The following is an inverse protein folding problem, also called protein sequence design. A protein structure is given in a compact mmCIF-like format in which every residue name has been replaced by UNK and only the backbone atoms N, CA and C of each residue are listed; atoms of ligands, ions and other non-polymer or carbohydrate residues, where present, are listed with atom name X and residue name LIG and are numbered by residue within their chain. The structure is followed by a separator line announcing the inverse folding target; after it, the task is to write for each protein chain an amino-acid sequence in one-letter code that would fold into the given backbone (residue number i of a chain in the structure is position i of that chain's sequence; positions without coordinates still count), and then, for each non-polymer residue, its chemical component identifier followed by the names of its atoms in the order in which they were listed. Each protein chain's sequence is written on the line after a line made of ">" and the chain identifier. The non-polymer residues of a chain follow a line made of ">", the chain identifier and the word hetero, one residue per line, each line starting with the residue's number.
data_IF_248031027580
#
_entry.id   IF_248031027580
#
_cell.length_a   1.000
_cell.length_b   1.000
_cell.length_c   1.000
_cell.angle_alpha   90.00
_cell.angle_beta   90.00
_cell.angle_gamma   90.00
#
_symmetry.space_group_name_H-M   'P 1'
#
loop_
_entity.id
_entity.type
_entity.pdbx_description
1 polymer ?
#
# COMPACT_ATOMS: atom_id res chain seq x y z
N UNK A 1 -23.50 -13.78 -3.15
CA UNK A 1 -23.20 -14.25 -2.11
C UNK A 1 -23.47 -13.80 -1.08
N UNK A 2 -24.37 -14.09 -0.17
CA UNK A 2 -24.29 -13.60 1.54
C UNK A 2 -22.55 -13.94 2.16
N UNK A 3 -22.58 -13.65 3.21
CA UNK A 3 -20.75 -13.26 3.82
C UNK A 3 -20.66 -14.75 4.06
N UNK A 4 -21.41 -15.51 4.87
CA UNK A 4 -21.68 -17.16 5.79
C UNK A 4 -21.63 -18.00 4.32
N UNK A 5 -21.39 -17.96 2.89
CA UNK A 5 -21.45 -18.90 1.78
C UNK A 5 -20.37 -18.27 1.68
N UNK A 6 -19.28 -17.84 1.71
CA UNK A 6 -18.29 -17.73 0.75
C UNK A 6 -16.83 -18.24 2.19
N UNK A 7 -17.20 -17.69 3.60
CA UNK A 7 -16.77 -18.75 4.24
C UNK A 7 -17.05 -20.31 4.36
N UNK A 8 -17.90 -20.64 4.18
CA UNK A 8 -18.17 -21.95 3.80
C UNK A 8 -17.80 -22.48 2.31
N UNK A 9 -17.82 -21.86 1.81
CA UNK A 9 -17.28 -22.43 0.22
C UNK A 9 -15.27 -22.36 0.27
N UNK A 10 -14.30 -21.14 1.13
CA UNK A 10 -13.41 -21.49 0.92
C UNK A 10 -13.23 -22.17 2.05
N UNK A 11 -13.91 -22.96 2.98
CA UNK A 11 -13.74 -24.03 4.02
C UNK A 11 -13.75 -24.93 3.56
N UNK A 12 -14.72 -25.40 2.46
CA UNK A 12 -15.24 -26.84 1.95
C UNK A 12 -13.83 -26.84 0.96
N UNK A 13 -13.54 -25.54 0.47
CA UNK A 13 -12.07 -25.78 -0.43
C UNK A 13 -10.84 -26.32 -0.08
N UNK A 14 -10.38 -25.86 1.42
CA UNK A 14 -9.16 -26.14 2.74
C UNK A 14 -9.90 -27.34 2.78
N UNK A 15 -10.76 -28.31 3.13
CA UNK A 15 -11.27 -29.72 3.45
C UNK A 15 -11.65 -30.22 2.36
N UNK A 16 -11.40 -29.78 1.10
CA UNK A 16 -11.33 -30.81 -0.12
C UNK A 16 -10.41 -31.32 0.06
N UNK A 17 -8.64 -31.35 1.05
CA UNK A 17 -7.75 -31.84 0.86
C UNK A 17 -8.15 -32.95 2.04
N UNK A 18 -8.87 -33.44 2.71
CA UNK A 18 -9.35 -34.22 3.70
C UNK A 18 -11.18 -34.92 3.63
N UNK A 19 -10.78 -35.74 2.78
CA UNK A 19 -12.41 -36.36 2.23
C UNK A 19 -13.48 -36.45 3.41
N UNK A 20 -13.10 -36.49 4.64
CA UNK A 20 -13.93 -37.14 5.52
C UNK A 20 -14.53 -36.45 6.43
N UNK A 21 -14.67 -35.18 6.74
CA UNK A 21 -15.08 -34.67 8.11
C UNK A 21 -16.19 -34.07 7.61
N UNK A 22 -16.78 -33.81 6.67
CA UNK A 22 -17.38 -32.83 6.09
C UNK A 22 -18.91 -32.53 6.51
N UNK A 23 -19.51 -33.16 7.02
CA UNK A 23 -21.18 -33.63 7.24
C UNK A 23 -21.46 -33.12 8.51
N UNK A 24 -20.38 -32.63 9.65
CA UNK A 24 -21.03 -32.45 11.15
C UNK A 24 -20.60 -31.83 12.01
N UNK A 25 -19.80 -30.49 11.34
CA UNK A 25 -19.46 -29.28 12.22
C UNK A 25 -19.92 -28.03 11.63
N UNK A 26 -20.85 -27.72 12.87
CA UNK A 26 -21.07 -26.44 12.89
C UNK A 26 -19.67 -25.04 12.78
N UNK A 27 -19.84 -24.55 11.81
CA UNK A 27 -18.54 -23.83 11.79
C UNK A 27 -18.04 -23.18 12.82
N UNK A 28 -18.98 -23.17 13.92
CA UNK A 28 -18.44 -22.79 15.36
C UNK A 28 -17.17 -23.95 16.00
N UNK A 29 -17.51 -25.42 15.92
CA UNK A 29 -16.54 -26.34 16.71
C UNK A 29 -15.67 -26.42 15.58
N UNK A 30 -15.39 -26.00 14.55
CA UNK A 30 -14.34 -25.79 13.86
C UNK A 30 -13.07 -25.33 14.70
N UNK A 31 -13.28 -23.89 15.06
CA UNK A 31 -13.08 -23.14 15.51
C UNK A 31 -12.75 -23.34 17.31
N UNK A 32 -13.28 -23.99 17.63
CA UNK A 32 -12.88 -24.89 19.01
C UNK A 32 -11.32 -24.81 19.03
N UNK A 33 -10.68 -25.41 18.32
CA UNK A 33 -9.56 -25.51 18.55
C UNK A 33 -8.83 -23.86 17.76
N UNK A 34 -8.36 -23.00 18.61
CA UNK A 34 -7.78 -21.91 17.98
C UNK A 34 -6.12 -21.58 17.05
N UNK A 35 -5.80 -22.97 17.34
CA UNK A 35 -4.28 -23.14 16.54
C UNK A 35 -4.88 -23.42 15.24
N UNK A 36 -6.18 -24.26 15.05
CA UNK A 36 -6.08 -24.21 13.38
C UNK A 36 -6.43 -23.20 12.80
N UNK A 37 -7.43 -22.04 13.85
CA UNK A 37 -7.92 -20.91 13.23
C UNK A 37 -7.17 -19.75 13.07
N UNK A 38 -5.65 -19.87 13.62
CA UNK A 38 -4.62 -19.13 13.22
C UNK A 38 -3.77 -19.96 11.87
N UNK A 39 -3.74 -20.86 11.65
CA UNK A 39 -3.24 -21.66 10.90
C UNK A 39 -4.35 -21.39 9.40
N UNK A 40 -5.11 -21.26 9.66
CA UNK A 40 -6.28 -20.91 8.53
C UNK A 40 -6.05 -19.32 8.45
N UNK A 41 -5.98 -18.34 9.09
CA UNK A 41 -5.50 -17.08 9.16
C UNK A 41 -5.07 -16.22 8.18
N UNK A 42 -3.56 -17.56 8.42
CA UNK A 42 -1.98 -16.89 7.95
C UNK A 42 -2.36 -17.28 6.50
N UNK A 43 -3.33 -17.64 5.81
CA UNK A 43 -3.46 -17.84 4.29
C UNK A 43 -4.27 -16.90 3.18
N UNK A 44 -5.13 -16.59 4.39
CA UNK A 44 -6.46 -15.51 4.23
C UNK A 44 -5.90 -14.58 3.92
N UNK A 45 -6.64 -13.76 2.52
CA UNK A 45 -6.59 -12.50 1.92
C UNK A 45 -7.40 -11.40 3.13
N UNK A 46 -6.59 -10.19 3.28
CA UNK A 46 -6.96 -8.86 4.22
C UNK A 46 -8.50 -8.66 4.42
N UNK A 47 -9.13 -9.17 3.01
CA UNK A 47 -10.62 -8.76 3.02
C UNK A 47 -11.81 -9.66 3.78
N UNK A 48 -11.00 -10.79 3.36
CA UNK A 48 -11.90 -12.05 3.71
C UNK A 48 -11.47 -12.27 5.59
N UNK A 49 -10.13 -11.98 5.78
CA UNK A 49 -9.68 -11.56 7.45
C UNK A 49 -11.17 -10.80 7.86
N UNK A 50 -10.79 -9.24 7.18
CA UNK A 50 -11.90 -8.12 7.74
C UNK A 50 -13.43 -8.77 7.60
N UNK A 51 -13.86 -9.41 6.88
CA UNK A 51 -15.40 -10.08 6.72
C UNK A 51 -15.56 -11.27 7.80
N UNK A 52 -14.88 -11.74 7.87
CA UNK A 52 -14.29 -12.51 9.28
C UNK A 52 -14.52 -11.78 11.05
N UNK A 53 -13.85 -10.84 11.09
CA UNK A 53 -13.79 -9.90 11.97
C UNK A 53 -14.82 -8.85 12.29
N UNK A 54 -16.22 -9.41 11.64
CA UNK A 54 -17.59 -8.90 11.43
C UNK A 54 -18.30 -9.91 12.10
N UNK A 55 -18.00 -11.42 12.30
CA UNK A 55 -19.07 -12.17 11.96
C UNK A 55 -19.14 -12.20 14.00
N UNK A 56 -17.59 -12.03 14.54
CA UNK A 56 -18.29 -12.03 16.28
C UNK A 56 -16.66 -11.43 16.87
N UNK A 57 -17.18 -10.90 18.31
CA UNK A 57 -16.17 -10.32 18.65
C UNK A 57 -14.69 -11.22 18.71
N UNK A 58 -14.50 -12.37 19.03
CA UNK A 58 -13.73 -13.94 18.64
C UNK A 58 -13.16 -13.43 17.58
N UNK A 59 -13.75 -14.34 16.58
CA UNK A 59 -12.96 -13.54 15.39
C UNK A 59 -12.28 -11.99 15.05
N UNK A 60 -12.93 -10.90 15.71
CA UNK A 60 -12.04 -9.88 15.52
C UNK A 60 -10.96 -9.75 16.37
N UNK A 61 -10.59 -10.24 16.95
CA UNK A 61 -9.31 -10.49 18.44
C UNK A 61 -8.62 -11.07 17.83
N UNK A 62 -9.30 -12.47 17.02
CA UNK A 62 -8.26 -13.36 16.30
C UNK A 62 -7.55 -12.59 15.27
N UNK A 63 -8.15 -12.25 14.30
CA UNK A 63 -7.89 -11.49 13.40
C UNK A 63 -6.45 -10.37 13.55
N UNK A 64 -7.22 -9.49 14.60
CA UNK A 64 -6.16 -9.08 15.19
C UNK A 64 -4.82 -8.92 15.51
N UNK A 65 -4.64 -10.29 16.34
CA UNK A 65 -3.52 -11.15 16.70
C UNK A 65 -3.19 -11.81 15.78
N UNK A 66 -3.57 -12.26 14.75
CA UNK A 66 -2.54 -12.96 13.18
C UNK A 66 -2.12 -11.55 12.45
N UNK A 67 -2.59 -10.34 12.31
CA UNK A 67 -2.42 -9.53 11.38
C UNK A 67 -1.25 -8.98 12.13
N UNK A 68 -1.02 -9.12 13.73
CA UNK A 68 0.15 -8.31 14.84
C UNK A 68 1.44 -9.18 14.55
N UNK A 69 0.93 -10.44 14.57
CA UNK A 69 2.13 -11.43 14.13
C UNK A 69 2.27 -11.63 12.75
N UNK A 70 1.75 -11.15 11.99
CA UNK A 70 2.28 -11.28 10.33
C UNK A 70 3.31 -9.90 10.15
N UNK A 71 3.04 -9.12 10.98
CA UNK A 71 3.21 -7.51 10.78
C UNK A 71 5.18 -7.79 11.87
N UNK A 72 5.01 -8.30 13.07
CA UNK A 72 6.21 -8.17 13.73
C UNK A 72 6.91 -9.80 12.45
N UNK A 73 6.42 -10.43 11.85
CA UNK A 73 7.03 -11.25 11.46
C UNK A 73 7.85 -10.67 9.84
N UNK A 74 6.83 -10.22 8.98
CA UNK A 74 7.67 -9.17 8.06
C UNK A 74 8.24 -8.17 8.53
N UNK A 75 8.18 -7.19 9.63
CA UNK A 75 9.79 -6.65 10.33
C UNK A 75 11.09 -8.04 10.51
N UNK A 76 10.92 -9.26 10.91
CA UNK A 76 12.13 -9.95 11.19
C UNK A 76 12.46 -10.50 9.64
N UNK A 77 11.57 -10.72 8.41
CA UNK A 77 12.29 -10.96 7.41
C UNK A 77 13.34 -10.01 6.94
N UNK A 78 12.92 -8.59 7.25
CA UNK A 78 13.97 -7.88 6.84
C UNK A 78 15.46 -7.65 8.12
N UNK A 79 15.18 -8.20 9.13
CA UNK A 79 16.26 -8.12 10.35
C UNK A 79 15.88 -6.67 10.96
N UNK A 80 14.42 -6.29 11.24
CA UNK A 80 14.11 -5.17 11.77
C UNK A 80 13.16 -5.84 13.26
N UNK A 81 13.91 -5.40 14.52
CA UNK A 81 13.36 -6.01 15.68
C UNK A 81 11.30 -5.18 15.59
N UNK A 82 10.79 -5.73 16.01
CA UNK A 82 9.25 -5.65 16.54
C UNK A 82 9.06 -4.25 17.43
N UNK A 83 10.29 -3.83 18.37
CA UNK A 83 10.35 -2.28 18.67
C UNK A 83 10.32 -1.03 17.52
N UNK A 84 10.46 -1.48 16.43
CA UNK A 84 10.48 -0.32 15.30
C UNK A 84 8.96 -0.53 15.29
N UNK A 85 8.19 -0.35 15.67
CA UNK A 85 6.39 -0.30 15.40
C UNK A 85 6.09 0.64 16.35
N UNK A 86 7.33 0.15 17.22
CA UNK A 86 6.61 2.13 18.10
C UNK A 86 7.12 2.87 17.64
N UNK A 87 8.62 2.82 17.04
CA UNK A 87 9.27 4.09 15.97
C UNK A 87 8.23 4.42 14.62
N UNK A 88 7.62 3.85 14.29
CA UNK A 88 6.89 3.72 13.20
C UNK A 88 5.60 4.49 14.16
N UNK A 89 4.82 4.43 14.98
CA UNK A 89 3.82 5.25 15.94
C UNK A 89 4.15 6.57 16.16
N UNK A 90 5.80 6.58 16.98
CA UNK A 90 5.79 8.11 17.08
C UNK A 90 6.28 8.88 15.88
N UNK A 91 6.60 8.45 15.01
CA UNK A 91 7.24 9.18 13.63
C UNK A 91 6.46 9.27 12.44
N UNK A 92 5.24 8.70 13.00
CA UNK A 92 3.84 8.41 11.28
C UNK A 92 4.63 7.54 10.47
N UNK A 93 5.63 6.56 10.68
CA UNK A 93 6.21 5.82 9.54
C UNK A 93 4.61 4.96 8.99
N UNK A 94 4.68 4.69 7.74
CA UNK A 94 4.55 3.60 7.15
C UNK A 94 5.44 2.74 6.08
N UNK A 95 4.70 1.23 5.97
CA UNK A 95 5.28 0.60 4.95
C UNK A 95 5.06 0.60 3.62
N UNK A 96 5.29 0.67 2.68
CA UNK A 96 4.57 0.29 1.41
C UNK A 96 5.35 -0.46 0.08
N UNK A 97 5.12 -0.94 -0.87
CA UNK A 97 5.50 -1.52 -1.78
C UNK A 97 4.92 -2.98 -1.62
N UNK A 98 6.37 -4.13 -2.11
CA UNK A 98 5.49 -5.20 -2.34
C UNK A 98 5.78 -6.02 -1.24
N UNK A 99 6.82 -5.42 -0.44
CA UNK A 99 6.55 -6.67 1.08
C UNK A 99 5.06 -6.94 1.69
N UNK A 100 4.41 -5.25 1.67
CA UNK A 100 3.35 -5.55 2.55
C UNK A 100 2.05 -6.66 2.01
N UNK A 101 2.38 -7.17 0.56
CA UNK A 101 1.61 -7.61 0.38
C UNK A 101 1.79 -9.43 0.64
N UNK A 102 3.18 -9.44 1.54
CA UNK A 102 2.41 -10.40 2.48
C UNK A 102 1.38 -10.43 3.58
N UNK A 103 0.52 -9.24 4.00
CA UNK A 103 -0.11 -9.17 4.90
C UNK A 103 -1.64 -8.92 3.90
N UNK A 104 -1.22 -8.32 2.43
CA UNK A 104 -2.86 -8.26 1.95
C UNK A 104 -3.12 -9.13 1.96
N UNK A 105 -1.94 -9.62 1.05
CA UNK A 105 -2.66 -11.27 0.19
C UNK A 105 -1.31 -12.44 -0.29
N UNK A 106 -1.01 -13.05 1.29
CA UNK A 106 -0.25 -14.31 1.43
C UNK A 106 -0.29 -15.09 0.18
N UNK A 107 -1.31 -16.09 0.00
CA UNK A 107 -1.10 -16.96 -1.61
C UNK A 107 -0.47 -16.21 -2.34
N UNK A 108 -0.86 -14.89 -2.74
CA UNK A 108 -0.60 -14.29 -4.40
C UNK A 108 1.10 -14.34 -4.11
N UNK A 109 1.45 -13.99 -2.80
CA UNK A 109 3.29 -13.81 -2.48
C UNK A 109 3.69 -15.27 -2.84
N UNK A 110 2.84 -15.96 -2.41
CA UNK A 110 3.51 -17.63 -2.80
C UNK A 110 3.89 -17.88 -4.04
N UNK A 111 2.66 -17.32 -4.78
CA UNK A 111 3.04 -17.27 -6.43
C UNK A 111 4.17 -16.60 -6.96
N UNK A 112 4.55 -15.74 -6.31
CA UNK A 112 5.58 -14.52 -7.09
C UNK A 112 7.16 -15.32 -6.89
N UNK A 113 7.28 -16.45 -6.14
CA UNK A 113 8.62 -17.15 -5.13
C UNK A 113 8.53 -18.04 -6.73
N UNK A 114 7.88 -18.53 -7.40
CA UNK A 114 7.98 -19.17 -8.22
C UNK A 114 8.29 -18.63 -9.92
N UNK A 115 8.24 -17.18 -9.74
CA UNK A 115 8.44 -16.44 -11.32
C UNK A 115 9.61 -15.71 -10.87
N UNK A 116 10.41 -15.89 -10.10
CA UNK A 116 11.62 -15.02 -10.57
C UNK A 116 11.19 -13.46 -10.03
N UNK A 117 9.67 -13.06 -9.45
CA UNK A 117 9.53 -11.63 -9.11
C UNK A 117 9.09 -11.02 -7.73
N UNK A 118 9.96 -12.01 -7.04
CA UNK A 118 9.98 -12.40 -5.06
C UNK A 118 10.09 -10.91 -4.69
N UNK A 119 9.62 -11.04 -3.47
CA UNK A 119 9.60 -9.26 -2.62
C UNK A 119 10.86 -9.18 -2.37
N UNK A 120 11.67 -8.01 -3.41
CA UNK A 120 12.88 -8.11 -3.07
C UNK A 120 13.53 -7.02 -1.58
N UNK A 121 12.72 -6.47 -1.58
CA UNK A 121 12.86 -4.90 -1.17
C UNK A 121 11.63 -4.30 0.38
N UNK A 122 11.81 -3.73 1.47
CA UNK A 122 11.27 -2.91 1.97
C UNK A 122 10.79 -1.70 1.61
N UNK A 123 10.00 -0.97 1.83
CA UNK A 123 9.87 0.74 1.54
C UNK A 123 8.97 1.39 2.55
N UNK A 124 9.99 1.99 3.45
CA UNK A 124 9.75 2.72 4.21
C UNK A 124 9.13 4.46 4.37
N UNK A 125 7.99 4.39 4.28
CA UNK A 125 7.81 5.86 4.04
C UNK A 125 7.69 6.86 5.38
N UNK A 126 8.37 8.29 5.44
CA UNK A 126 8.78 9.19 6.46
C UNK A 126 8.28 9.97 6.38
N UNK A 127 7.06 10.95 7.17
CA UNK A 127 7.14 12.65 7.05
C UNK A 127 8.17 12.93 6.78
N UNK A 128 7.88 14.16 6.24
CA UNK A 128 9.43 15.37 6.50
C UNK A 128 10.05 15.84 7.34
N UNK A 129 11.32 15.57 7.35
CA UNK A 129 12.18 15.85 8.86
C UNK A 129 11.86 14.80 9.05
N UNK A 130 11.71 13.37 9.29
CA UNK A 130 11.95 12.44 10.09
C UNK A 130 12.93 11.22 9.73
N UNK A 131 13.62 11.46 8.75
CA UNK A 131 14.40 10.61 7.49
C UNK A 131 15.49 10.49 9.16
N UNK A 132 16.22 11.03 9.52
CA UNK A 132 17.28 10.59 10.58
C UNK A 132 16.83 10.36 11.59
N UNK A 133 15.56 10.43 12.23
CA UNK A 133 14.90 9.67 13.32
C UNK A 133 14.73 7.88 12.77
N UNK A 134 14.56 7.61 11.19
CA UNK A 134 14.51 6.00 11.73
C UNK A 134 15.93 5.52 10.95
N UNK A 135 16.77 6.46 9.97
CA UNK A 135 18.33 5.96 9.95
C UNK A 135 18.69 5.76 11.25
N UNK A 136 19.07 6.38 11.78
CA UNK A 136 19.20 6.12 13.88
C UNK A 136 18.98 5.03 13.93
N UNK A 137 17.12 4.83 14.28
CA UNK A 137 17.18 3.46 14.69
C UNK A 137 17.86 2.68 14.06
N UNK A 138 17.68 2.51 12.64
CA UNK A 138 18.17 0.87 11.53
C UNK A 138 19.44 0.84 11.91
N UNK A 139 20.35 1.96 12.10
CA UNK A 139 21.98 2.31 12.25
C UNK A 139 22.34 1.19 13.56
N UNK A 140 21.42 1.28 14.75
CA UNK A 140 21.61 0.95 15.70
C UNK A 140 20.55 -0.19 16.14
N UNK A 141 20.65 -1.15 15.17
CA UNK A 141 19.61 -2.44 15.42
C UNK A 141 20.93 -3.71 15.93
N UNK A 142 20.95 -4.17 17.62
CA UNK A 142 21.94 -4.97 17.76
C UNK A 142 22.41 -6.25 16.74
N UNK A 143 23.13 -6.30 16.19
CA UNK A 143 23.26 -7.94 15.45
C UNK A 143 23.30 -7.52 14.12
N UNK A 144 22.85 -6.32 13.61
CA UNK A 144 22.54 -5.79 12.24
C UNK A 144 23.39 -4.89 11.63
N UNK A 145 24.54 -4.61 10.55
CA UNK A 145 25.35 -3.92 9.98
C UNK A 145 24.19 -2.89 8.78
N UNK A 146 23.96 -1.70 9.33
CA UNK A 146 23.25 -1.29 8.44
C UNK A 146 24.20 -0.24 7.46
N UNK A 147 24.47 -0.82 6.00
CA UNK A 147 25.07 0.50 5.00
C UNK A 147 24.53 1.18 3.84
N UNK A 148 24.65 2.48 3.80
CA UNK A 148 24.30 3.00 3.02
C UNK A 148 24.40 2.81 1.17
N UNK A 149 23.93 2.60 0.69
CA UNK A 149 23.85 2.01 -0.66
C UNK A 149 23.96 3.45 -1.49
N UNK A 150 23.21 4.29 -1.34
CA UNK A 150 22.56 5.28 -2.22
C UNK A 150 21.96 6.58 -1.21
N UNK A 151 22.12 7.56 -1.33
CA UNK A 151 21.18 8.61 -0.63
C UNK A 151 21.50 9.62 -1.54
N UNK A 152 20.25 10.80 -1.76
CA UNK A 152 19.70 12.13 -2.31
C UNK A 152 19.75 13.42 -1.15
N UNK A 153 19.92 12.96 -0.47
CA UNK A 153 19.90 13.79 1.04
C UNK A 153 20.94 15.52 0.87
N UNK A 154 22.06 14.95 0.31
CA UNK A 154 23.03 16.23 0.07
C UNK A 154 22.96 16.64 -1.38
N UNK A 155 22.00 17.12 -1.83
CA UNK A 155 21.42 17.85 -2.98
C UNK A 155 20.52 19.05 -2.58
N UNK A 156 21.06 20.15 -1.80
CA UNK A 156 20.14 21.19 -1.06
C UNK A 156 19.57 21.72 -2.08
N UNK A 157 18.70 22.50 -2.10
CA UNK A 157 18.16 23.28 -3.23
C UNK A 157 18.84 24.74 -2.82
N UNK A 158 20.03 24.85 -2.90
CA UNK A 158 20.34 26.48 -3.26
C UNK A 158 21.00 26.24 -4.88
N UNK A 159 20.65 27.18 -5.21
CA UNK A 159 20.65 27.52 -6.80
C UNK A 159 20.29 26.64 -7.78
N UNK A 160 19.02 27.48 -8.95
CA UNK A 160 18.80 27.72 -9.89
C UNK A 160 20.41 26.64 -10.86
N UNK A 161 19.95 25.37 -11.22
CA UNK A 161 19.27 24.98 -12.16
C UNK A 161 18.69 23.24 -11.95
N UNK A 162 17.41 23.24 -11.94
CA UNK A 162 16.45 22.13 -11.56
C UNK A 162 16.73 21.74 -12.72
N UNK A 163 16.61 22.17 -13.68
CA UNK A 163 16.93 22.18 -15.72
C UNK A 163 18.04 20.69 -15.73
N UNK A 164 19.36 21.22 -14.65
CA UNK A 164 20.59 20.45 -15.42
C UNK A 164 20.43 19.00 -14.45
N UNK A 165 20.05 19.20 -13.41
CA UNK A 165 19.94 17.82 -12.72
C UNK A 165 18.78 17.33 -12.83
N UNK A 166 17.37 17.42 -13.50
CA UNK A 166 16.53 17.16 -14.27
C UNK A 166 17.48 15.87 -15.65
N UNK A 167 18.43 16.13 -16.31
CA UNK A 167 18.93 15.26 -17.54
C UNK A 167 19.41 14.30 -16.59
N UNK A 168 20.66 14.32 -15.86
CA UNK A 168 21.66 13.20 -15.43
C UNK A 168 20.95 12.43 -13.99
N UNK A 169 20.33 12.27 -13.00
CA UNK A 169 19.34 12.13 -12.21
C UNK A 169 18.76 10.78 -12.81
N UNK A 170 19.50 9.08 -12.29
CA UNK A 170 18.50 8.14 -12.92
C UNK A 170 17.10 8.23 -11.94
N UNK A 171 15.89 8.46 -13.26
CA UNK A 171 14.51 8.57 -12.69
C UNK A 171 13.61 7.70 -12.17
N UNK A 172 14.34 6.80 -11.01
CA UNK A 172 13.88 5.48 -10.44
C UNK A 172 12.63 5.97 -9.26
N UNK A 173 13.00 7.65 -8.88
CA UNK A 173 12.41 7.60 -7.93
C UNK A 173 11.32 9.35 -7.89
N UNK A 174 11.61 9.88 -8.92
CA UNK A 174 10.85 10.93 -9.28
C UNK A 174 9.37 10.88 -9.09
N UNK A 175 8.89 10.77 -8.07
CA UNK A 175 7.85 10.71 -7.66
C UNK A 175 6.79 11.91 -7.02
N UNK A 176 6.27 12.71 -7.45
CA UNK A 176 5.95 13.68 -6.83
C UNK A 176 5.16 13.17 -4.80
N UNK A 177 5.68 14.05 -4.50
CA UNK A 177 5.51 14.09 -3.27
C UNK A 177 6.87 13.51 -2.09
N UNK A 178 8.02 13.22 -3.19
CA UNK A 178 8.93 12.45 -2.28
C UNK A 178 10.01 13.69 -2.59
N UNK A 179 10.68 13.64 -1.15
CA UNK A 179 11.42 14.95 -0.77
C UNK A 179 13.27 14.31 -0.77
N UNK A 180 13.36 13.37 -0.53
CA UNK A 180 14.65 12.64 -0.48
C UNK A 180 14.54 10.95 -0.58
N UNK A 181 15.33 9.80 -1.00
CA UNK A 181 15.00 8.93 -0.41
C UNK A 181 17.09 8.33 -0.07
N UNK A 182 16.55 7.73 0.42
CA UNK A 182 18.02 6.43 1.38
C UNK A 182 17.96 5.40 1.05
N UNK A 183 18.67 4.53 0.34
CA UNK A 183 18.98 2.97 -0.05
C UNK A 183 20.07 2.64 1.13
N UNK A 184 19.47 1.55 2.06
CA UNK A 184 20.10 1.06 3.34
C UNK A 184 20.18 -0.56 2.43
N UNK A 185 21.22 -1.51 2.74
CA UNK A 185 21.48 -2.73 2.91
C UNK A 185 21.21 -3.08 4.72
N UNK A 186 21.10 -3.84 4.46
CA UNK A 186 20.98 -4.46 6.24
C UNK A 186 21.47 -5.77 6.28
N UNK A 187 22.58 -5.84 6.57
CA UNK A 187 23.05 -7.26 6.63
C UNK A 187 22.93 -8.10 8.40
N UNK A 188 22.71 -8.93 8.41
CA UNK A 188 22.56 -9.98 9.76
C UNK A 188 23.86 -10.34 10.07
N UNK A 189 24.60 -9.95 11.51
CA UNK A 189 26.13 -10.34 11.74
C UNK A 189 26.09 -12.02 12.32
N UNK A 190 25.02 -12.43 12.32
CA UNK A 190 24.50 -14.35 12.64
C UNK A 190 24.52 -14.63 11.70
N UNK A 191 23.62 -14.21 10.45
CA UNK A 191 23.68 -15.13 9.17
C UNK A 191 23.67 -13.62 8.12
N UNK A 192 25.36 -13.73 8.42
CA UNK A 192 25.81 -12.96 6.98
C UNK A 192 25.15 -13.03 5.21
N UNK A 193 25.16 -14.11 5.22
CA UNK A 193 24.06 -14.46 3.96
C UNK A 193 23.00 -13.67 3.87
N UNK A 194 22.29 -13.23 5.04
CA UNK A 194 20.62 -12.80 4.75
C UNK A 194 21.04 -11.39 4.39
N UNK A 195 21.14 -10.06 3.41
CA UNK A 195 21.25 -8.91 3.04
C UNK A 195 20.13 -8.81 2.40
N UNK A 196 18.91 -7.66 3.46
CA UNK A 196 18.42 -7.20 2.95
C UNK A 196 17.94 -5.74 2.28
N UNK A 197 17.32 -5.40 1.07
CA UNK A 197 17.06 -3.82 0.95
C UNK A 197 16.36 -3.36 1.75
N UNK A 198 16.44 -2.18 2.27
CA UNK A 198 16.02 -1.40 2.61
C UNK A 198 15.38 0.45 2.02
N UNK A 199 14.43 0.63 1.70
CA UNK A 199 14.54 1.77 0.78
C UNK A 199 13.34 2.81 1.79
N UNK A 200 14.10 3.79 2.51
CA UNK A 200 13.61 5.06 3.36
C UNK A 200 13.78 6.18 2.42
N UNK A 201 11.71 6.50 2.49
CA UNK A 201 11.51 7.33 1.52
C UNK A 201 10.89 8.34 2.49
N UNK A 202 11.38 10.02 2.27
CA UNK A 202 11.13 10.66 2.95
C UNK A 202 9.91 11.72 2.18
N UNK A 203 8.78 11.75 2.54
CA UNK A 203 7.94 12.83 1.98
C UNK A 203 8.13 14.35 2.18
N UNK A 204 7.41 14.71 1.25
CA UNK A 204 7.64 16.21 0.69
C UNK A 204 6.87 16.83 1.43
N UNK A 205 5.35 16.40 2.34
CA UNK A 205 5.00 16.88 3.11
C UNK A 205 4.45 16.09 4.39
N UNK A 206 4.01 17.19 5.38
CA UNK A 206 3.90 15.86 6.50
C UNK A 206 3.33 14.99 6.91
N UNK A 207 2.89 13.81 6.17
CA UNK A 207 2.47 12.63 6.08
C UNK A 207 3.07 11.43 4.88
N UNK A 208 3.62 11.06 5.56
CA UNK A 208 4.14 9.63 4.68
C UNK A 208 2.96 9.16 3.51
N UNK A 209 2.15 9.24 3.50
CA UNK A 209 1.23 8.47 2.65
C UNK A 209 1.18 9.56 0.96
N UNK A 210 1.44 10.64 1.00
CA UNK A 210 1.23 11.14 -0.13
C UNK A 210 2.35 10.99 -1.45
N UNK A 211 3.84 10.52 -0.86
CA UNK A 211 3.94 9.77 -2.37
C UNK A 211 3.26 8.71 -2.78
N UNK A 212 2.45 7.85 -1.33
CA UNK A 212 1.86 6.34 -2.33
C UNK A 212 0.98 6.54 -2.92
N UNK A 213 0.18 8.07 -2.76
CA UNK A 213 -0.65 8.47 -3.46
C UNK A 213 -0.29 8.44 -4.47
N UNK A 214 0.89 9.21 -5.24
CA UNK A 214 1.23 9.06 -6.23
C UNK A 214 2.18 7.94 -7.36
N UNK A 215 2.04 6.64 -6.59
CA UNK A 215 2.51 5.18 -7.05
C UNK A 215 1.45 5.14 -8.48
N UNK A 216 2.37 4.66 -9.53
CA UNK A 216 1.97 4.32 -11.03
C UNK A 216 1.01 3.76 -11.32
N UNK A 217 0.94 2.86 -10.42
CA UNK A 217 -0.33 1.71 -10.43
C UNK A 217 -1.35 1.53 -9.30
N UNK A 218 -2.36 1.63 -9.58
CA UNK A 218 -3.57 1.73 -8.33
C UNK A 218 -3.35 0.65 -7.17
N UNK A 219 -3.12 -0.55 -7.71
CA UNK A 219 -2.74 -1.54 -6.88
C UNK A 219 -1.57 -1.55 -5.78
N UNK A 220 -0.67 -0.59 -5.99
CA UNK A 220 0.52 -0.07 -5.24
C UNK A 220 0.18 0.69 -4.08
N UNK A 221 -1.07 1.20 -4.25
CA UNK A 221 -1.43 2.53 -3.44
C UNK A 221 -2.00 2.13 -2.22
N UNK A 222 -1.25 1.05 -1.34
CA UNK A 222 -1.35 0.32 0.18
C UNK A 222 -0.05 1.04 1.05
N UNK A 223 -0.62 0.81 2.17
CA UNK A 223 0.07 1.41 3.22
C UNK A 223 0.35 0.86 4.31
N UNK A 224 0.92 0.13 5.21
CA UNK A 224 0.72 -0.53 6.96
C UNK A 224 1.80 0.18 7.57
N UNK A 225 0.99 0.75 8.46
CA UNK A 225 1.09 1.84 9.47
C UNK A 225 1.48 0.86 11.02
N UNK A 226 1.78 1.32 11.96
CA UNK A 226 1.69 0.79 13.37
C UNK A 226 0.53 0.44 13.86
N UNK A 227 -0.78 1.00 13.39
CA UNK A 227 -2.07 0.71 13.82
C UNK A 227 -2.76 0.09 12.92
N UNK A 228 -2.54 -0.69 11.56
CA UNK A 228 -3.43 -0.99 10.91
C UNK A 228 -2.88 -1.30 8.99
N UNK A 229 -3.64 -1.84 8.45
CA UNK A 229 -3.65 -2.05 6.95
C UNK A 229 -4.51 -0.52 6.42
N UNK A 230 -3.87 -0.24 5.94
CA UNK A 230 -4.79 1.06 4.73
C UNK A 230 -4.38 0.73 3.31
N UNK A 231 -5.57 0.83 2.49
CA UNK A 231 -5.56 0.48 1.21
C UNK A 231 -6.13 1.81 0.47
N UNK A 232 -5.69 2.37 -0.55
CA UNK A 232 -6.80 3.52 -0.79
C UNK A 232 -7.84 3.39 -2.37
N UNK A 233 -7.64 1.82 -3.32
CA UNK A 233 -7.99 1.44 -4.29
C UNK A 233 -7.87 -0.46 -3.61
N UNK A 234 -9.29 -0.53 -2.53
CA UNK A 234 -9.29 -2.13 -2.24
C UNK A 234 -9.59 -2.57 -3.27
N UNK A 235 -10.85 -1.95 -4.45
CA UNK A 235 -11.89 -2.84 -4.92
C UNK A 235 -10.05 -3.20 -6.47
N UNK A 236 -9.50 -2.73 -6.91
CA UNK A 236 -8.47 -2.85 -7.54
C UNK A 236 -7.27 -4.00 -7.13
N UNK A 237 -6.67 -3.46 -5.70
CA UNK A 237 -5.96 -4.51 -5.13
C UNK A 237 -6.63 -5.88 -4.75
N UNK A 238 -7.68 -6.33 -3.97
CA UNK A 238 -8.36 -7.13 -3.93
C UNK A 238 -8.77 -8.33 -5.47
N UNK A 239 -9.21 -7.28 -6.31
CA UNK A 239 -9.31 -7.97 -7.85
C UNK A 239 -8.55 -8.18 -8.68
N UNK A 240 -7.07 -8.06 -8.06
CA UNK A 240 -5.84 -8.06 -9.03
C UNK A 240 -5.77 -7.26 -10.35
N UNK A 241 -6.32 -5.94 -9.91
CA UNK A 241 -6.30 -5.22 -11.37
C UNK A 241 -5.68 -3.95 -10.66
N UNK A 242 -5.28 -3.25 -11.87
CA UNK A 242 -4.70 -1.70 -11.75
C UNK A 242 -5.11 -1.11 -12.67
N UNK A 243 -5.26 0.70 -12.89
CA UNK A 243 -5.33 1.61 -13.62
C UNK A 243 -3.57 2.01 -13.71
N UNK A 244 -2.98 1.84 -14.15
CA UNK A 244 -1.88 3.71 -14.90
C UNK A 244 -2.14 4.89 -14.54
N UNK A 245 -1.94 5.21 -13.51
CA UNK A 245 -1.96 6.98 -13.26
C UNK A 245 -1.67 7.73 -14.89
N UNK A 246 -2.37 8.45 -15.08
CA UNK A 246 -2.44 9.40 -16.38
C UNK A 246 -1.07 10.33 -16.43
N UNK A 247 -0.42 10.64 -15.46
CA UNK A 247 0.56 11.61 -15.21
C UNK A 247 2.16 10.81 -15.82
N UNK A 248 2.01 9.56 -15.66
CA UNK A 248 2.65 8.87 -16.55
C UNK A 248 2.42 8.31 -18.38
N UNK A 249 1.61 9.00 -18.51
CA UNK A 249 1.26 8.81 -19.99
C UNK A 249 0.91 10.50 -20.64
N UNK A 250 1.09 11.47 -20.04
CA UNK A 250 0.96 12.50 -20.27
C UNK A 250 2.06 12.77 -21.87
N UNK A 251 1.68 13.31 -22.59
CA UNK A 251 3.27 13.67 -23.66
C UNK A 251 3.57 11.94 -24.87
N UNK A 252 2.48 10.34 -24.23
CA UNK A 252 3.11 9.71 -24.73
C UNK A 252 1.62 8.82 -25.51
N UNK A 253 1.88 8.40 -26.72
CA UNK A 253 1.08 7.79 -27.34
C UNK A 253 -0.20 6.95 -26.32
N UNK A 254 -0.99 7.31 -26.43
CA UNK A 254 -1.67 6.37 -24.84
C UNK A 254 -2.05 4.62 -25.13
N UNK A 255 -1.09 4.47 -26.63
CA UNK A 255 -0.76 2.75 -26.58
C UNK A 255 0.70 2.39 -26.35
N UNK A 256 1.41 3.44 -25.62
CA UNK A 256 2.85 3.14 -25.51
C UNK A 256 3.70 3.26 -23.72
N UNK A 257 3.85 2.52 -23.05
CA UNK A 257 4.45 2.91 -21.97
C UNK A 257 5.52 3.33 -22.25
N UNK A 258 6.21 3.97 -21.42
CA UNK A 258 7.80 4.49 -21.46
C UNK A 258 8.45 3.64 -20.97
N UNK A 259 9.53 3.71 -21.47
CA UNK A 259 10.58 2.92 -21.30
C UNK A 259 10.65 2.20 -19.76
N UNK A 260 11.18 3.37 -18.91
CA UNK A 260 11.23 3.64 -17.55
C UNK A 260 10.36 2.65 -16.98
N UNK A 261 9.33 2.33 -17.25
CA UNK A 261 8.22 1.91 -16.38
C UNK A 261 7.98 0.44 -16.94
N UNK A 262 8.08 -0.26 -18.11
CA UNK A 262 7.90 -1.76 -18.26
C UNK A 262 8.23 -2.23 -17.48
N UNK A 263 9.77 -2.13 -16.86
CA UNK A 263 10.51 -3.01 -15.79
C UNK A 263 8.92 -3.78 -14.86
N UNK A 264 8.70 -2.16 -14.30
CA UNK A 264 7.82 -2.24 -13.13
C UNK A 264 6.31 -2.82 -13.71
N UNK A 265 6.01 -2.28 -14.80
CA UNK A 265 4.88 -3.55 -15.25
C UNK A 265 4.70 -4.23 -15.65
N UNK A 266 6.21 -5.02 -16.08
CA UNK A 266 6.35 -6.49 -16.63
C UNK A 266 6.53 -7.11 -15.46
N UNK A 267 6.85 -6.74 -14.40
CA UNK A 267 6.96 -7.21 -12.65
C UNK A 267 5.60 -7.57 -12.17
N UNK A 268 4.79 -6.27 -12.34
CA UNK A 268 2.83 -6.89 -11.62
C UNK A 268 2.38 -7.35 -12.82
N UNK A 269 2.49 -7.45 -14.02
CA UNK A 269 1.75 -8.47 -14.67
C UNK A 269 1.92 -9.63 -14.60
N UNK A 270 3.34 -10.33 -14.67
CA UNK A 270 4.31 -11.36 -14.03
C UNK A 270 3.34 -11.84 -12.11
N UNK A 271 3.37 -10.79 -11.78
CA UNK A 271 3.09 -10.96 -10.43
C UNK A 271 1.15 -10.95 -9.99
N UNK A 272 0.82 -11.48 -11.44
CA UNK A 272 -0.76 -11.62 -11.47
C UNK A 272 -1.61 -10.54 -11.33
N UNK A 273 -1.13 -9.09 -12.00
CA UNK A 273 -2.16 -8.05 -11.79
C UNK A 273 -2.39 -8.14 -13.22
N UNK A 274 -3.50 -7.82 -13.76
CA UNK A 274 -4.37 -7.26 -14.89
C UNK A 274 -3.99 -6.01 -15.14
N UNK A 275 -3.27 -4.94 -15.59
CA UNK A 275 -2.95 -3.72 -15.59
C UNK A 275 -3.28 -3.09 -16.98
N UNK A 276 -4.59 -2.11 -16.14
CA UNK A 276 -5.54 -1.52 -17.53
C UNK A 276 -4.88 -0.09 -17.58
N UNK A 277 -4.46 0.50 -19.13
CA UNK A 277 -4.46 2.18 -19.48
C UNK A 277 -5.55 2.91 -19.17
N UNK A 278 -7.10 2.39 -18.69
CA UNK A 278 -8.02 3.37 -18.95
C UNK A 278 -8.76 2.23 -17.80
N UNK A 279 -9.87 3.52 -16.95
CA UNK A 279 -10.48 2.71 -15.98
C UNK A 279 -11.56 1.88 -16.92
N UNK A 280 -12.30 2.33 -18.17
CA UNK A 280 -13.29 1.83 -18.91
C UNK A 280 -12.91 0.33 -18.84
N UNK A 281 -11.70 -0.23 -19.31
CA UNK A 281 -11.03 -1.55 -19.56
C UNK A 281 -11.27 -2.49 -18.41
N UNK A 282 -11.79 -1.79 -16.80
CA UNK A 282 -11.66 -2.97 -16.54
C UNK A 282 -13.37 -3.35 -16.23
N UNK A 283 -13.89 -4.52 -16.38
CA UNK A 283 -14.81 -5.15 -16.50
C UNK A 283 -16.46 -4.49 -15.32
N UNK A 284 -15.96 -4.21 -14.91
CA UNK A 284 -16.60 -3.32 -13.12
C UNK A 284 -16.63 -2.19 -12.92
N UNK A 285 -15.85 -1.09 -13.80
CA UNK A 285 -16.06 -0.01 -13.87
C UNK A 285 -16.92 0.87 -15.17
N UNK A 286 -18.00 -0.42 -16.07
CA UNK A 286 -18.94 -0.09 -16.89
C UNK A 286 -20.05 0.48 -16.30
N UNK A 287 -20.63 0.74 -15.03
CA UNK A 287 -21.93 1.17 -14.27
C UNK A 287 -21.10 1.72 -13.15
N UNK A 288 -20.13 3.04 -13.30
CA UNK A 288 -20.04 3.75 -12.25
C UNK A 288 -20.73 5.33 -12.28
N UNK A 289 -21.30 5.63 -11.52
CA UNK A 289 -21.41 7.27 -11.45
C UNK A 289 -19.87 8.20 -11.74
N UNK A 290 -19.94 8.95 -12.69
CA UNK A 290 -18.18 9.86 -12.36
C UNK A 290 -18.33 10.76 -11.71
N UNK A 291 -17.21 10.70 -11.16
CA UNK A 291 -17.46 11.77 -9.96
C UNK A 291 -17.83 11.59 -8.79
N UNK A 292 -18.62 10.45 -8.29
CA UNK A 292 -18.67 10.03 -7.00
C UNK A 292 -18.39 8.44 -6.42
N UNK A 293 -18.20 7.30 -7.92
CA UNK A 293 -18.13 6.01 -7.50
C UNK A 293 -16.63 6.84 -7.12
N UNK A 294 -16.37 5.51 -5.60
CA UNK A 294 -15.07 5.33 -5.55
C UNK A 294 -13.77 5.06 -5.65
N UNK A 295 -14.36 4.21 -7.29
CA UNK A 295 -13.07 3.59 -8.02
C UNK A 295 -13.08 4.66 -9.75
N UNK A 296 -14.38 5.47 -9.86
CA UNK A 296 -14.27 6.63 -10.69
C UNK A 296 -12.69 7.11 -10.80
N UNK A 297 -11.76 7.77 -12.03
CA UNK A 297 -10.69 8.33 -12.03
C UNK A 297 -11.05 9.72 -11.47
N UNK A 298 -12.53 10.42 -11.58
CA UNK A 298 -12.62 11.58 -11.61
C UNK A 298 -13.02 11.95 -10.44
N UNK A 299 -13.66 10.65 -9.77
CA UNK A 299 -13.68 11.09 -7.79
C UNK A 299 -12.27 11.76 -7.44
N UNK A 300 -12.90 13.06 -6.55
CA UNK A 300 -11.30 13.56 -5.33
C UNK A 300 -11.93 12.28 -4.16
N UNK A 301 -10.61 11.62 -3.86
CA UNK A 301 -10.40 10.89 -2.90
C UNK A 301 -9.95 11.34 -1.85
N UNK A 302 -9.99 10.77 -0.92
CA UNK A 302 -9.29 11.54 0.48
C UNK A 302 -9.04 10.28 1.84
N UNK A 303 -8.70 10.30 2.10
CA UNK A 303 -7.44 8.76 2.96
C UNK A 303 -8.80 8.63 3.86
N UNK A 304 -9.81 9.21 4.02
CA UNK A 304 -10.64 9.26 5.16
C UNK A 304 -12.11 8.47 4.52
N UNK A 305 -12.42 8.60 3.55
CA UNK A 305 -13.31 8.51 2.47
C UNK A 305 -14.05 7.22 2.79
N UNK A 306 -15.22 6.59 2.22
CA UNK A 306 -15.62 5.63 2.30
C UNK A 306 -15.33 4.37 1.35
N UNK A 307 -14.10 5.08 0.50
CA UNK A 307 -13.59 3.94 -0.27
C UNK A 307 -12.15 3.31 0.01
N UNK A 308 -11.79 4.02 1.01
CA UNK A 308 -10.62 3.42 1.64
C UNK A 308 -11.00 2.40 2.50
N UNK A 309 -9.97 1.33 2.43
CA UNK A 309 -10.08 0.16 3.34
C UNK A 309 -8.89 0.35 4.48
N UNK A 310 -9.34 0.36 5.73
CA UNK A 310 -8.65 0.21 7.15
C UNK A 310 -8.66 -1.52 7.92
N UNK A 311 -8.38 -2.01 8.33
CA UNK A 311 -8.13 -3.12 9.21
C UNK A 311 -7.27 -2.90 10.36
N UNK A 312 -7.62 -2.34 11.46
CA UNK A 312 -7.02 -2.02 12.73
C UNK A 312 -6.41 -3.30 13.24
N UNK A 313 -5.11 -3.29 13.72
CA UNK A 313 -4.40 -4.37 14.58
C UNK A 313 -4.78 -4.26 15.92
N UNK A 314 -5.60 -2.87 16.54
CA UNK A 314 -5.92 -3.25 17.71
C UNK A 314 -7.52 -2.56 17.99
N UNK A 315 -7.84 -1.94 19.13
CA UNK A 315 -9.15 -1.68 19.40
C UNK A 315 -9.06 -0.23 19.59
N UNK A 316 -7.94 0.11 20.33
CA UNK A 316 -6.92 1.29 20.52
C UNK A 316 -6.40 2.01 18.95
N UNK A 317 -6.34 1.11 18.21
CA UNK A 317 -6.62 1.61 16.50
C UNK A 317 -7.09 2.34 16.08
N UNK A 318 -8.13 1.25 15.98
CA UNK A 318 -9.49 1.42 15.59
C UNK A 318 -10.05 3.10 16.07
N UNK A 319 -10.03 3.17 17.28
CA UNK A 319 -11.03 4.63 18.09
C UNK A 319 -9.98 5.70 17.57
N UNK A 320 -8.77 5.27 17.58
CA UNK A 320 -7.83 6.46 16.82
C UNK A 320 -8.05 6.74 15.49
N UNK A 321 -8.39 5.99 15.08
CA UNK A 321 -8.49 6.66 13.28
C UNK A 321 -10.13 7.26 13.58
N UNK A 322 -10.91 6.91 14.29
CA UNK A 322 -12.41 7.37 14.10
C UNK A 322 -12.38 8.63 14.27
N UNK A 323 -10.90 8.46 15.97
CA UNK A 323 -10.72 10.22 16.24
C UNK A 323 -9.83 10.97 15.76
N UNK A 324 -9.09 10.34 14.50
CA UNK A 324 -8.75 10.94 13.48
C UNK A 324 -8.94 12.08 12.86
N UNK A 325 -10.37 11.30 12.37
CA UNK A 325 -11.37 11.60 11.54
C UNK A 325 -11.66 13.44 12.13
N UNK A 326 -12.09 13.27 13.58
CA UNK A 326 -12.64 14.70 13.81
C UNK A 326 -11.44 15.84 13.98
N UNK A 327 -10.27 15.08 14.09
CA UNK A 327 -8.98 16.07 14.92
C UNK A 327 -7.98 16.84 13.81
N UNK A 328 -6.90 16.24 13.81
CA UNK A 328 -5.83 16.56 13.24
C UNK A 328 -4.93 15.50 12.13
N UNK A 329 -5.35 15.03 11.41
CA UNK A 329 -4.39 14.27 9.86
C UNK A 329 -4.58 14.81 9.01
N UNK A 330 -3.58 15.26 8.53
CA UNK A 330 -3.69 15.61 6.92
C UNK A 330 -3.97 14.90 6.23
N UNK A 331 -5.27 15.31 5.69
CA UNK A 331 -6.24 14.45 4.89
C UNK A 331 -5.74 14.74 3.74
N UNK A 332 -4.75 13.56 3.08
CA UNK A 332 -4.57 13.80 1.79
C UNK A 332 -5.43 13.74 0.39
N UNK A 333 -5.87 14.49 -0.74
CA UNK A 333 -6.32 14.40 -1.11
C UNK A 333 -6.28 13.96 -2.67
N UNK A 334 -6.97 12.92 -3.29
CA UNK A 334 -6.50 12.06 -5.11
C UNK A 334 -7.00 11.87 -5.72
N UNK A 335 -6.56 11.28 -6.89
CA UNK A 335 -7.82 11.02 -7.74
C UNK A 335 -7.07 9.50 -8.20
N UNK A 336 -8.19 8.75 -8.13
CA UNK A 336 -7.63 7.37 -8.65
C UNK A 336 -6.88 6.55 -9.53
N UNK A 337 -6.69 7.81 -10.45
CA UNK A 337 -5.88 7.55 -11.88
C UNK A 337 -6.44 7.20 -13.01
N UNK A 338 -6.14 7.10 -13.74
CA UNK A 338 -6.87 6.77 -15.73
C UNK A 338 -7.39 8.10 -16.03
N UNK A 339 -7.52 8.02 -16.78
CA UNK A 339 -8.69 8.62 -18.26
C UNK A 339 -9.48 9.53 -17.65
N UNK A 340 -10.17 10.85 -18.06
CA UNK A 340 -11.35 11.40 -17.50
C UNK A 340 -12.41 10.34 -18.07
N UNK A 341 -13.69 9.69 -17.78
CA UNK A 341 -14.50 8.92 -18.26
C UNK A 341 -15.33 9.25 -19.39
N UNK A 342 -15.22 10.35 -19.33
CA UNK A 342 -15.69 11.22 -20.72
C UNK A 342 -14.16 11.51 -21.85
N UNK A 343 -13.37 11.29 -21.55
CA UNK A 343 -12.41 11.02 -22.70
C UNK A 343 -12.51 9.88 -23.98
N UNK A 344 -13.22 8.96 -23.31
CA UNK A 344 -13.79 7.89 -24.44
C UNK A 344 -15.52 8.35 -25.44
N UNK A 345 -15.92 9.44 -24.50
CA UNK A 345 -17.11 10.35 -25.31
C UNK A 345 -16.92 11.09 -26.13
N UNK A 346 -15.52 12.29 -25.96
CA UNK A 346 -15.30 13.07 -26.43
C UNK A 346 -14.05 12.87 -26.60
N UNK A 347 -13.34 12.43 -27.56
CA UNK A 347 -11.59 12.55 -27.41
C UNK A 347 -10.76 13.68 -28.21
N UNK A 348 -11.91 14.95 -28.36
CA UNK A 348 -11.52 16.19 -28.12
C UNK A 348 -12.06 17.10 -27.35
N UNK A 349 -12.22 16.67 -26.42
CA UNK A 349 -12.26 17.25 -25.05
C UNK A 349 -11.84 17.61 -24.23
N UNK A 350 -10.77 18.68 -23.71
CA UNK A 350 -10.23 18.98 -22.79
C UNK A 350 -10.27 17.74 -21.56
N UNK A 351 -8.90 17.04 -21.50
CA UNK A 351 -8.81 15.95 -20.33
C UNK A 351 -8.22 16.79 -19.13
N UNK A 352 -8.49 18.04 -19.05
CA UNK A 352 -7.90 18.99 -18.35
C UNK A 352 -7.69 18.77 -16.62
N UNK A 353 -8.65 17.82 -16.41
CA UNK A 353 -9.21 17.87 -14.96
C UNK A 353 -9.00 16.60 -14.03
N UNK A 354 -8.08 16.34 -14.83
CA UNK A 354 -6.98 15.34 -14.33
C UNK A 354 -5.99 15.54 -13.14
N UNK A 355 -5.60 16.81 -13.71
CA UNK A 355 -4.07 17.22 -13.12
C UNK A 355 -4.45 18.21 -12.21
N UNK A 356 -4.92 18.30 -11.77
CA UNK A 356 -5.20 19.58 -10.85
C UNK A 356 -5.55 19.04 -8.91
N UNK A 357 -5.50 17.65 -8.24
CA UNK A 357 -5.76 17.69 -7.17
C UNK A 357 -4.46 18.04 -6.55
N UNK A 358 -2.87 17.87 -6.90
CA UNK A 358 -1.92 18.48 -6.15
C UNK A 358 -2.43 19.84 -5.83
N UNK A 359 -2.59 20.90 -6.18
CA UNK A 359 -2.92 22.33 -6.35
C UNK A 359 -4.11 22.28 -5.19
N UNK A 360 -5.04 21.54 -4.72
CA UNK A 360 -6.20 21.64 -3.77
C UNK A 360 -5.96 20.85 -2.86
N UNK A 361 -4.33 20.21 -2.43
CA UNK A 361 -3.65 20.24 -0.73
C UNK A 361 -2.88 21.31 -0.52
N UNK A 362 -2.50 22.11 -1.65
CA UNK A 362 -1.86 23.31 -1.33
C UNK A 362 -2.87 24.64 -0.67
N UNK A 363 -4.11 24.63 -1.50
CA UNK A 363 -4.99 25.36 -0.65
C UNK A 363 -6.04 24.82 0.48
N UNK A 364 -5.68 23.70 0.87
CA UNK A 364 -6.22 23.08 1.94
C UNK A 364 -4.98 23.25 3.08
N UNK A 365 -3.90 23.55 3.20
CA UNK A 365 -2.93 23.39 4.03
C UNK A 365 -3.30 25.47 4.51
N UNK A 366 -3.08 25.86 3.29
CA UNK A 366 -3.49 27.59 3.73
C UNK A 366 -4.80 27.89 4.37
N UNK A 367 -5.90 27.13 4.20
CA UNK A 367 -7.03 27.12 4.64
C UNK A 367 -6.73 27.22 6.42
N UNK A 368 -6.47 25.90 7.15
CA UNK A 368 -5.83 25.22 7.53
C UNK A 368 -4.95 26.04 8.60
N UNK A 369 -4.13 26.70 7.37
CA UNK A 369 -3.49 27.73 8.83
C UNK A 369 -3.76 29.09 8.88
N UNK A 370 -4.66 29.68 8.27
CA UNK A 370 -5.77 31.35 8.63
C UNK A 370 -6.48 30.78 9.87
N UNK A 371 -6.88 29.68 9.97
CA UNK A 371 -7.84 29.47 11.60
C UNK A 371 -7.16 29.53 12.80
N UNK A 372 -5.37 29.52 12.85
CA UNK A 372 -4.56 29.55 14.05
C UNK A 372 -3.88 31.22 13.96
#
# INVERSE_FOLDING_TARGET
>A
MPVDQKVFCWYRRMLSLEKEATHLLPVYRVFGDRSLAFKIFYHLPANDLRSLSWTSSDFLEMVRICLRKQFVWLLKRFSIPSSFIDVMRMNNIVLSGSAIFHIINPELVGRWAVDEVAVGDLDIYVRNGSLRAVMDFLDNIPGVICTVVYSNVEAGPTSLTVEQIFRDARSLYWLPGVSSVTRLMLQDQIYPYASHQVDVIESSTPTPLYPITQFSFTHLQNALSADGLIMLNPKHTFSFQSIIKPNLLVGYNKAHLPDKYRASFTKNTLRGFSIAFHAMDLPYESSHLCGTSFSCPQTLRNTEDRGTFFLPFSASAYKRRMEAKRVHCPTIMWRVGGDPCDAYKYPTGLASCSFLAPALNEQFDSILSSDQ
#
